data_IF_753542675299
#
_entry.id   IF_753542675299
#
_cell.length_a   1.000
_cell.length_b   1.000
_cell.length_c   1.000
_cell.angle_alpha   90.00
_cell.angle_beta   90.00
_cell.angle_gamma   90.00
#
_symmetry.space_group_name_H-M   'P 1'
#
loop_
_entity.id
_entity.type
_entity.pdbx_description
1 polymer ?
#
# COMPACT_ATOMS: atom_id res chain seq x y z
N UNK A 1 1.61 -19.33 -2.61
CA UNK A 1 2.28 -19.64 -1.64
C UNK A 1 0.99 -19.25 -0.39
N UNK A 2 0.98 -20.24 -0.07
CA UNK A 2 -0.50 -19.89 0.81
C UNK A 2 0.42 -19.36 2.64
N UNK A 3 0.17 -18.61 3.10
CA UNK A 3 0.72 -18.31 4.64
C UNK A 3 -0.26 -18.84 5.77
N UNK A 4 -0.46 -20.13 6.39
CA UNK A 4 -0.78 -20.64 7.45
C UNK A 4 -0.86 -19.62 8.63
N UNK A 5 -2.38 -19.85 8.83
CA UNK A 5 -3.17 -18.39 9.42
C UNK A 5 -2.63 -18.65 11.07
N UNK A 6 -2.26 -18.26 12.13
CA UNK A 6 -3.02 -18.50 13.11
C UNK A 6 -1.08 -19.19 13.88
N UNK A 7 -0.03 -19.08 13.47
CA UNK A 7 1.13 -19.81 14.38
C UNK A 7 2.00 -19.07 14.19
N UNK A 8 2.38 -17.19 14.32
CA UNK A 8 3.50 -16.58 14.82
C UNK A 8 4.18 -17.02 13.74
N UNK A 9 4.46 -17.34 12.32
CA UNK A 9 5.25 -16.95 11.52
C UNK A 9 5.04 -16.07 10.43
N UNK A 10 6.09 -14.82 10.73
CA UNK A 10 5.94 -14.19 9.87
C UNK A 10 5.68 -14.28 8.04
N UNK A 11 4.79 -13.89 7.22
CA UNK A 11 4.37 -14.37 5.79
C UNK A 11 5.76 -14.35 5.26
N UNK A 12 5.86 -15.62 4.50
CA UNK A 12 7.51 -15.86 4.03
C UNK A 12 7.50 -14.51 2.65
N UNK A 13 6.05 -14.11 2.42
CA UNK A 13 5.83 -12.74 1.14
C UNK A 13 6.22 -11.63 2.02
N UNK A 14 5.55 -11.55 3.36
CA UNK A 14 6.81 -10.24 4.07
C UNK A 14 8.07 -10.73 4.39
N UNK A 15 8.47 -11.26 4.41
CA UNK A 15 10.24 -11.80 4.61
C UNK A 15 10.90 -11.47 3.59
N UNK A 16 10.12 -11.77 2.15
CA UNK A 16 10.88 -11.34 0.99
C UNK A 16 11.19 -10.18 0.92
N UNK A 17 9.90 -9.16 1.25
CA UNK A 17 9.56 -7.52 0.81
C UNK A 17 10.47 -6.59 1.41
N UNK A 18 10.41 -7.32 3.03
CA UNK A 18 11.02 -6.63 3.33
C UNK A 18 13.02 -6.73 3.54
N UNK A 19 12.99 -7.91 3.09
CA UNK A 19 14.62 -8.38 2.50
C UNK A 19 15.44 -7.87 1.49
N UNK A 20 14.35 -7.92 0.40
CA UNK A 20 14.97 -7.30 -0.89
C UNK A 20 14.24 -5.85 -1.09
N UNK A 21 13.91 -5.03 0.37
CA UNK A 21 13.39 -3.15 -0.10
C UNK A 21 12.21 -3.60 -0.98
N UNK A 22 11.52 -4.46 -1.54
CA UNK A 22 10.35 -4.38 -2.09
C UNK A 22 9.44 -3.32 -1.77
N UNK A 23 9.63 -1.95 -1.75
CA UNK A 23 8.59 -0.85 -1.40
C UNK A 23 7.49 -0.71 -1.47
N UNK A 24 7.64 -0.73 -2.78
CA UNK A 24 6.05 -0.35 -4.11
C UNK A 24 6.06 -1.68 -4.36
N UNK A 25 4.44 -2.14 -4.83
CA UNK A 25 3.59 -3.48 -5.12
C UNK A 25 2.94 -2.88 -6.39
N UNK A 26 3.21 -2.68 -7.37
CA UNK A 26 2.74 -2.16 -8.60
C UNK A 26 1.74 -3.44 -9.22
N UNK A 27 0.49 -2.87 -9.26
CA UNK A 27 -0.66 -4.53 -9.43
C UNK A 27 -1.52 -3.59 -11.17
N UNK A 28 -1.15 -3.60 -12.41
CA UNK A 28 -1.85 -3.45 -13.54
C UNK A 28 -3.21 -4.23 -13.78
N UNK A 29 -4.04 -3.22 -13.67
CA UNK A 29 -5.31 -3.99 -13.75
C UNK A 29 -5.85 -3.20 -15.22
N UNK A 30 -5.95 -4.03 -16.31
CA UNK A 30 -6.65 -3.85 -17.89
C UNK A 30 -7.53 -4.86 -18.42
N UNK A 31 -8.35 -4.53 -19.18
CA UNK A 31 -9.11 -5.16 -19.72
C UNK A 31 -8.70 -6.18 -20.97
N UNK A 32 -8.73 -7.82 -21.21
CA UNK A 32 -8.28 -8.38 -22.27
C UNK A 32 -9.46 -8.29 -22.88
N UNK A 33 -8.38 -8.18 -24.41
CA UNK A 33 -9.20 -8.10 -25.63
C UNK A 33 -9.90 -9.89 -25.67
N UNK A 34 -10.78 -10.10 -26.18
CA UNK A 34 -12.06 -11.24 -25.46
C UNK A 34 -11.93 -11.98 -24.40
N UNK A 35 -12.11 -11.65 -24.06
CA UNK A 35 -12.39 -11.88 -22.77
C UNK A 35 -13.65 -11.16 -21.36
N UNK A 36 -14.77 -12.08 -21.43
CA UNK A 36 -15.84 -11.09 -21.46
C UNK A 36 -15.64 -10.85 -19.05
N UNK A 37 -15.43 -9.88 -19.25
CA UNK A 37 -15.71 -9.52 -17.34
C UNK A 37 -17.01 -8.80 -17.12
N UNK A 38 -17.24 -8.77 -16.51
CA UNK A 38 -18.51 -7.39 -15.74
C UNK A 38 -18.68 -6.36 -15.92
N UNK A 39 -17.04 -5.57 -15.88
CA UNK A 39 -16.80 -4.32 -16.54
C UNK A 39 -15.96 -4.15 -17.50
N UNK A 40 -16.46 -3.35 -18.35
CA UNK A 40 -15.66 -3.11 -19.82
C UNK A 40 -14.64 -2.13 -19.35
N UNK A 41 -13.68 -1.77 -20.60
CA UNK A 41 -12.52 -0.50 -21.10
C UNK A 41 -11.85 -0.28 -19.22
N UNK A 42 -11.53 -1.47 -18.20
CA UNK A 42 -10.61 -1.16 -17.35
C UNK A 42 -9.54 -1.09 -17.71
N UNK A 43 -8.92 0.24 -16.91
CA UNK A 43 -6.87 0.29 -17.49
C UNK A 43 -6.83 1.18 -16.35
N UNK A 44 -6.53 0.77 -15.08
CA UNK A 44 -5.83 1.10 -13.86
C UNK A 44 -4.51 0.70 -13.04
N UNK A 45 -4.10 1.30 -12.48
CA UNK A 45 -2.76 0.84 -11.64
C UNK A 45 -2.88 1.09 -10.47
N UNK A 46 -2.94 0.07 -9.64
CA UNK A 46 -2.89 0.11 -7.87
C UNK A 46 -1.51 0.09 -7.51
N UNK A 47 -0.75 0.88 -6.97
CA UNK A 47 0.48 1.53 -6.33
C UNK A 47 -0.07 1.12 -4.64
N UNK A 48 0.36 0.06 -4.07
CA UNK A 48 0.84 -0.25 -2.90
C UNK A 48 2.17 0.09 -2.04
N UNK A 49 2.19 1.08 -1.10
CA UNK A 49 2.97 0.41 0.30
C UNK A 49 3.40 -0.75 0.68
N UNK A 50 4.30 -1.45 0.58
CA UNK A 50 4.41 -2.99 1.06
C UNK A 50 5.43 -2.89 2.23
N UNK A 51 5.92 -2.00 3.20
CA UNK A 51 7.08 -2.03 4.25
C UNK A 51 6.19 -2.41 5.05
N UNK A 52 5.56 -0.72 5.06
CA UNK A 52 4.93 -0.36 6.63
C UNK A 52 3.85 -0.63 6.41
N UNK A 53 3.31 -0.35 7.66
CA UNK A 53 1.14 -0.57 8.13
C UNK A 53 1.20 -0.80 8.70
N UNK A 54 -0.10 -2.14 8.81
CA UNK A 54 -0.56 -3.31 9.42
C UNK A 54 0.32 -4.52 9.54
N UNK A 55 1.21 -4.47 8.77
CA UNK A 55 1.98 -5.74 8.65
C UNK A 55 3.34 -5.28 8.93
N UNK A 56 3.43 -4.29 10.28
CA UNK A 56 4.43 -4.42 11.30
C UNK A 56 4.95 -5.55 11.99
N UNK A 57 3.69 -6.37 11.94
CA UNK A 57 3.71 -7.78 13.17
C UNK A 57 4.04 -7.16 14.46
N UNK A 58 3.92 -6.28 15.14
CA UNK A 58 3.51 -5.53 16.44
C UNK A 58 2.35 -5.30 16.73
N UNK A 59 2.28 -6.43 18.25
CA UNK A 59 0.98 -6.84 18.62
C UNK A 59 1.38 -7.00 19.94
N UNK A 60 0.57 -6.99 20.86
CA UNK A 60 1.13 -6.86 22.33
C UNK A 60 -0.14 -7.28 23.37
N UNK A 61 -0.38 -7.97 24.28
CA UNK A 61 -1.40 -8.18 25.27
C UNK A 61 -0.60 -6.99 26.09
N UNK A 62 -1.85 -5.95 26.35
CA UNK A 62 -1.50 -4.66 27.65
C UNK A 62 -2.01 -5.69 29.01
N UNK A 63 -3.11 -6.42 28.64
CA UNK A 63 -3.60 -6.75 29.92
C UNK A 63 -4.39 -8.09 29.28
N UNK A 64 -4.15 -9.00 30.44
CA UNK A 64 -5.57 -10.28 29.94
C UNK A 64 -6.91 -10.02 29.13
N UNK A 65 -7.09 -10.48 28.33
CA UNK A 65 -8.14 -10.34 27.05
C UNK A 65 -8.20 -8.97 26.38
N UNK A 66 -7.57 -8.20 26.61
CA UNK A 66 -6.74 -6.89 25.80
C UNK A 66 -5.75 -6.83 24.63
N UNK A 67 -5.89 -6.97 23.62
CA UNK A 67 -4.74 -7.07 22.20
C UNK A 67 -4.78 -5.81 21.74
N UNK A 68 -3.41 -4.82 21.19
CA UNK A 68 -3.43 -3.97 20.90
C UNK A 68 -2.12 -4.17 19.70
N UNK A 69 -2.48 -3.44 18.22
CA UNK A 69 -1.75 -3.88 17.19
C UNK A 69 -1.41 -2.46 16.57
N UNK A 70 -0.17 -2.13 16.81
CA UNK A 70 0.37 -1.03 16.04
C UNK A 70 0.68 -0.75 14.60
N UNK A 71 -0.38 0.06 13.91
CA UNK A 71 -0.05 0.36 12.74
C UNK A 71 1.14 1.55 12.85
N UNK A 72 2.14 1.44 11.51
CA UNK A 72 3.32 2.41 11.78
C UNK A 72 3.33 2.57 10.32
N UNK A 73 3.37 4.05 10.41
CA UNK A 73 4.02 4.51 9.03
C UNK A 73 4.87 5.30 9.76
N UNK A 74 6.20 5.50 8.03
CA UNK A 74 7.67 6.21 8.54
C UNK A 74 7.65 7.04 7.05
N UNK A 75 8.30 8.34 7.33
CA UNK A 75 8.21 9.26 6.40
C UNK A 75 9.04 8.50 5.20
N UNK A 76 9.83 7.33 5.42
CA UNK A 76 10.69 7.00 4.00
C UNK A 76 9.89 6.18 3.88
N UNK A 77 8.39 5.78 3.98
CA UNK A 77 7.28 4.88 3.04
C UNK A 77 6.54 5.91 2.20
N UNK A 78 7.10 7.22 2.02
CA UNK A 78 6.40 8.19 1.15
C UNK A 78 7.11 7.95 -0.09
N UNK A 79 8.08 7.49 -0.17
CA UNK A 79 8.75 7.13 -2.00
C UNK A 79 7.94 6.17 -2.61
N UNK A 80 7.24 5.77 -2.22
CA UNK A 80 6.32 4.49 -2.75
C UNK A 80 4.70 6.07 -3.83
N UNK A 81 5.26 7.11 -2.89
CA UNK A 81 4.16 7.97 -4.15
C UNK A 81 5.20 8.55 -5.41
N UNK A 82 6.41 8.97 -4.97
CA UNK A 82 7.53 9.40 -6.06
C UNK A 82 7.83 8.60 -7.09
N UNK A 83 7.83 6.85 -7.00
CA UNK A 83 7.23 5.70 -7.23
C UNK A 83 6.31 6.03 -8.90
N UNK A 84 5.31 6.67 -8.47
CA UNK A 84 4.14 7.06 -9.47
C UNK A 84 4.76 7.45 -10.66
N UNK A 85 5.52 8.84 -10.50
CA UNK A 85 6.80 9.95 -11.43
C UNK A 85 7.22 8.66 -12.81
N UNK A 86 7.66 7.60 -12.07
CA UNK A 86 8.65 6.55 -12.79
C UNK A 86 7.94 5.83 -13.80
N UNK A 87 7.00 5.77 -12.98
CA UNK A 87 6.07 4.93 -14.27
C UNK A 87 5.67 5.57 -15.60
N UNK A 88 6.05 4.48 -16.74
CA UNK A 88 6.05 4.81 -18.19
C UNK A 88 4.64 5.27 -18.06
N UNK A 89 3.77 6.26 -18.26
CA UNK A 89 2.73 6.93 -18.82
C UNK A 89 2.58 8.20 -18.93
N UNK A 90 1.72 8.35 -20.53
CA UNK A 90 1.67 9.70 -20.81
C UNK A 90 1.27 10.43 -19.78
N UNK A 91 1.76 11.89 -19.50
CA UNK A 91 1.30 12.71 -18.54
C UNK A 91 -0.03 13.11 -18.67
N UNK A 92 -0.97 13.28 -19.63
CA UNK A 92 -1.96 13.54 -20.23
C UNK A 92 -3.44 12.41 -19.42
N UNK A 93 -2.64 11.43 -19.17
CA UNK A 93 -3.31 10.27 -18.45
C UNK A 93 -3.14 10.21 -17.39
N UNK A 94 -2.67 10.34 -16.49
CA UNK A 94 -1.72 10.69 -15.35
C UNK A 94 -2.86 11.61 -14.33
N UNK A 95 -4.31 10.55 -13.87
CA UNK A 95 -4.92 10.64 -13.06
C UNK A 95 -4.71 9.84 -11.75
N UNK A 96 -4.19 10.59 -10.79
CA UNK A 96 -3.76 9.98 -9.71
C UNK A 96 -4.34 10.24 -8.47
N UNK A 97 -4.95 8.73 -7.58
CA UNK A 97 -6.40 8.70 -6.85
C UNK A 97 -5.64 8.46 -5.88
N UNK A 98 -5.84 9.08 -4.41
CA UNK A 98 -5.17 8.61 -3.33
C UNK A 98 -6.27 7.57 -2.52
N UNK A 99 -6.19 6.18 -2.25
CA UNK A 99 -6.97 5.93 -1.26
C UNK A 99 -6.72 6.02 0.10
N UNK A 100 -7.00 6.17 1.39
CA UNK A 100 -7.00 6.76 2.88
C UNK A 100 -7.67 6.32 3.45
N UNK A 101 -7.97 5.64 4.40
CA UNK A 101 -9.16 5.68 5.78
C UNK A 101 -8.51 6.63 6.93
N UNK A 102 -9.57 7.83 6.46
CA UNK A 102 -8.75 8.87 7.26
C UNK A 102 -10.13 9.06 8.21
N UNK A 103 -10.90 8.99 8.69
CA UNK A 103 -12.37 8.46 9.28
C UNK A 103 -11.78 8.19 10.85
N UNK A 104 -10.87 6.79 10.63
CA UNK A 104 -10.25 6.04 11.82
C UNK A 104 -9.01 6.43 12.21
N UNK A 105 -8.26 6.36 11.33
CA UNK A 105 -6.62 6.75 10.97
C UNK A 105 -6.21 8.08 10.93
N UNK A 106 -6.94 9.24 11.80
CA UNK A 106 -6.81 10.70 11.08
C UNK A 106 -5.09 10.84 11.00
N UNK A 107 -4.07 10.78 12.26
CA UNK A 107 -3.12 11.43 12.47
C UNK A 107 -2.41 10.81 11.47
N UNK A 108 -1.82 9.16 11.22
CA UNK A 108 -1.30 8.00 10.32
C UNK A 108 -1.43 9.12 8.87
N UNK A 109 -3.19 8.77 8.43
CA UNK A 109 -3.72 9.26 7.05
C UNK A 109 -2.92 10.83 6.39
N UNK A 110 -3.30 11.87 7.72
CA UNK A 110 -3.06 13.06 7.08
C UNK A 110 -1.42 12.88 7.06
N UNK A 111 -0.68 12.15 7.76
CA UNK A 111 1.15 12.02 8.05
C UNK A 111 1.30 11.68 6.48
N UNK A 112 0.83 10.68 6.01
CA UNK A 112 1.06 10.21 4.83
C UNK A 112 0.97 10.81 3.47
N UNK A 113 -0.81 11.89 3.56
CA UNK A 113 -0.94 12.68 2.64
C UNK A 113 -0.13 14.24 2.54
N UNK A 114 0.28 14.30 3.67
CA UNK A 114 1.40 15.59 3.83
C UNK A 114 2.45 15.49 2.96
N UNK A 115 3.27 14.22 3.18
CA UNK A 115 4.67 13.76 2.37
C UNK A 115 4.46 13.41 0.98
N UNK A 116 2.87 12.97 0.50
CA UNK A 116 2.63 12.88 -0.84
C UNK A 116 2.56 14.49 -1.74
N UNK A 117 1.85 15.59 -0.98
CA UNK A 117 1.64 16.67 -1.28
C UNK A 117 2.87 17.41 -1.83
N UNK A 118 3.73 17.52 -0.54
CA UNK A 118 5.37 17.82 -0.43
C UNK A 118 6.23 17.46 -1.60
N UNK A 119 5.37 16.07 -2.28
CA UNK A 119 6.05 15.22 -3.45
C UNK A 119 5.72 15.65 -4.60
N UNK A 120 4.74 17.22 -5.06
CA UNK A 120 4.11 17.72 -5.84
C UNK A 120 3.35 16.91 -6.38
N UNK A 121 2.60 15.61 -6.10
CA UNK A 121 1.26 15.38 -6.73
C UNK A 121 -0.14 15.99 -6.43
N UNK A 122 -0.49 16.40 -7.38
CA UNK A 122 -1.74 17.06 -7.51
C UNK A 122 -2.72 15.88 -7.27
N UNK A 123 -3.01 15.68 -5.96
CA UNK A 123 -4.82 15.15 -6.01
C UNK A 123 -5.93 15.41 -6.83
#
# INVERSE_FOLDING_TARGET
>A
MATPIGKGHCSLNLTLRKNLNLYANVRPCYSLLGYKTRYDDVNLITIRENTVGEYSGLEHQVVRGVVESFKIITHQASRVAEYVFYLPRPMEERKCLQFTKTTSCKRQTIFFLRSILMSGVSL
#
